data_IF_232662160788
#
_entry.id   IF_232662160788
#
_cell.length_a   1.000
_cell.length_b   1.000
_cell.length_c   1.000
_cell.angle_alpha   90.00
_cell.angle_beta   90.00
_cell.angle_gamma   90.00
#
_symmetry.space_group_name_H-M   'P 1'
#
loop_
_entity.id
_entity.type
_entity.pdbx_description
1 polymer ?
#
# COMPACT_ATOMS: atom_id res chain seq x y z
N UNK A 1 13.07 17.56 -16.00
CA UNK A 1 12.93 16.14 -16.82
C UNK A 1 13.39 15.29 -15.86
N UNK A 2 12.78 14.59 -14.97
CA UNK A 2 12.60 13.26 -14.14
C UNK A 2 11.67 12.58 -14.01
N UNK A 3 11.10 12.08 -14.80
CA UNK A 3 9.78 11.05 -14.54
C UNK A 3 10.08 9.62 -14.54
N UNK A 4 10.94 9.55 -13.78
CA UNK A 4 11.94 8.30 -13.70
C UNK A 4 11.14 7.33 -12.98
N UNK A 5 10.19 6.68 -13.23
CA UNK A 5 8.90 5.72 -12.93
C UNK A 5 9.76 4.67 -11.77
N UNK A 6 10.13 4.81 -10.73
CA UNK A 6 10.88 3.96 -9.69
C UNK A 6 9.29 3.14 -9.33
N UNK A 7 8.20 3.20 -9.69
CA UNK A 7 7.39 2.48 -9.54
C UNK A 7 6.96 1.05 -10.68
N UNK A 8 8.11 0.92 -11.39
CA UNK A 8 8.27 -0.21 -12.37
C UNK A 8 8.73 -1.77 -11.61
N UNK A 9 9.87 -1.76 -11.01
CA UNK A 9 10.65 -2.76 -10.36
C UNK A 9 10.11 -3.35 -8.94
N UNK A 10 8.78 -3.00 -8.44
CA UNK A 10 8.40 -2.90 -7.06
C UNK A 10 6.84 -4.05 -7.59
N UNK A 11 6.51 -4.77 -6.50
CA UNK A 11 5.62 -5.47 -6.63
C UNK A 11 4.19 -4.58 -6.29
N UNK A 12 3.33 -4.94 -6.94
CA UNK A 12 2.00 -4.30 -7.43
C UNK A 12 1.67 -3.93 -5.79
N UNK A 13 1.39 -4.57 -4.99
CA UNK A 13 1.11 -4.89 -3.55
C UNK A 13 1.90 -3.90 -3.13
N UNK A 14 3.22 -3.64 -2.78
CA UNK A 14 4.19 -2.53 -2.24
C UNK A 14 4.22 -1.10 -2.90
N UNK A 15 3.69 -0.93 -4.01
CA UNK A 15 3.00 0.36 -4.84
C UNK A 15 2.07 0.98 -4.80
N UNK A 16 1.14 0.32 -4.27
CA UNK A 16 -0.42 0.11 -3.46
C UNK A 16 -0.25 1.21 -1.75
N UNK A 17 0.74 0.36 -1.47
CA UNK A 17 1.06 0.93 0.21
C UNK A 17 2.07 2.19 0.40
N UNK A 18 2.68 2.29 -1.10
CA UNK A 18 3.88 3.14 -0.97
C UNK A 18 2.72 4.63 -1.30
N UNK A 19 1.64 4.44 -1.80
CA UNK A 19 0.93 5.75 -1.83
C UNK A 19 0.36 5.96 -0.62
N UNK A 20 0.60 5.36 0.77
CA UNK A 20 0.22 5.89 1.75
C UNK A 20 1.59 6.33 2.40
N UNK A 21 1.83 7.77 2.32
CA UNK A 21 2.88 8.20 2.77
C UNK A 21 3.06 8.81 3.96
N UNK A 22 2.36 8.64 4.97
CA UNK A 22 2.01 8.74 6.47
C UNK A 22 3.26 7.46 6.99
N UNK A 23 2.57 6.16 6.47
CA UNK A 23 3.58 4.99 6.92
C UNK A 23 5.22 5.03 6.29
N UNK A 24 5.37 5.64 5.19
CA UNK A 24 6.54 5.38 4.81
C UNK A 24 6.88 6.71 5.30
N UNK A 25 6.43 7.25 5.98
CA UNK A 25 7.29 8.65 6.50
C UNK A 25 7.60 7.93 8.01
N UNK A 26 6.78 6.82 8.70
CA UNK A 26 6.88 6.52 9.86
C UNK A 26 8.06 5.26 10.13
N UNK A 27 8.29 4.29 8.25
CA UNK A 27 9.16 3.54 8.42
C UNK A 27 10.49 4.41 8.48
N UNK A 28 10.51 5.68 7.79
CA UNK A 28 11.96 6.21 7.63
C UNK A 28 12.22 6.63 8.97
N UNK A 29 11.56 7.33 9.93
CA UNK A 29 11.60 7.39 11.11
C UNK A 29 12.13 6.52 11.69
N UNK A 30 11.44 5.40 12.11
CA UNK A 30 12.08 3.78 13.03
C UNK A 30 13.49 3.65 12.24
N UNK A 31 13.85 3.66 10.86
CA UNK A 31 15.28 3.21 10.10
C UNK A 31 16.24 4.54 11.05
N UNK A 32 15.82 5.54 10.91
CA UNK A 32 16.07 6.77 11.78
C UNK A 32 16.78 6.55 12.79
N UNK A 33 15.93 5.98 13.80
CA UNK A 33 15.86 5.41 15.18
C UNK A 33 16.88 4.92 15.30
N UNK A 34 16.52 3.33 14.89
CA UNK A 34 17.33 2.28 14.66
C UNK A 34 18.95 2.64 14.72
N UNK A 35 18.82 3.72 13.55
CA UNK A 35 20.76 3.58 13.03
C UNK A 35 21.16 4.22 14.30
N UNK A 36 20.38 5.23 14.83
CA UNK A 36 20.86 6.33 16.28
C UNK A 36 20.93 5.29 17.58
N UNK A 37 20.78 4.02 17.53
CA UNK A 37 20.60 3.40 18.81
C UNK A 37 19.56 3.59 19.92
N UNK A 38 18.51 4.71 19.66
CA UNK A 38 17.62 4.94 20.09
C UNK A 38 16.40 4.27 20.64
N UNK A 39 16.99 3.24 21.47
CA UNK A 39 15.12 1.95 21.68
C UNK A 39 13.84 2.61 21.94
N UNK A 40 14.16 3.67 22.84
CA UNK A 40 12.95 4.46 22.79
C UNK A 40 12.06 4.85 21.67
N UNK A 41 12.62 5.97 21.12
CA UNK A 41 12.10 6.20 20.04
C UNK A 41 11.65 5.15 19.19
N UNK A 42 12.07 4.47 18.80
CA UNK A 42 11.93 2.86 18.09
C UNK A 42 10.71 1.90 18.67
N UNK A 43 10.30 2.26 19.70
CA UNK A 43 9.18 1.63 20.74
C UNK A 43 8.08 2.58 20.56
N UNK A 44 8.50 3.84 20.64
CA UNK A 44 7.38 5.10 20.32
C UNK A 44 6.87 4.65 18.25
N UNK A 45 7.90 4.47 17.66
CA UNK A 45 7.35 4.37 16.34
C UNK A 45 6.84 3.62 16.27
N UNK A 46 6.89 2.30 16.53
CA UNK A 46 6.06 0.90 16.26
C UNK A 46 4.89 1.29 17.38
N UNK A 47 4.60 1.72 18.02
CA UNK A 47 3.42 1.92 18.67
C UNK A 47 2.38 3.07 17.58
N UNK A 48 3.27 3.76 17.09
CA UNK A 48 2.57 4.61 15.66
C UNK A 48 1.78 4.14 14.64
N UNK A 49 3.38 2.88 14.03
CA UNK A 49 2.55 2.29 12.96
C UNK A 49 1.46 1.09 13.24
N UNK A 50 1.90 0.79 14.37
CA UNK A 50 0.49 -0.17 15.16
C UNK A 50 -0.56 0.57 14.91
N UNK A 51 -0.64 1.64 15.67
CA UNK A 51 -1.84 2.88 15.63
C UNK A 51 -2.93 3.03 14.66
N UNK A 52 -1.38 3.34 13.24
CA UNK A 52 -2.01 3.64 11.37
C UNK A 52 -2.75 2.15 11.36
N UNK A 53 -2.51 1.07 11.62
CA UNK A 53 -2.53 -0.13 10.81
C UNK A 53 -1.71 -0.83 10.02
N UNK A 54 -0.20 -0.24 10.35
CA UNK A 54 1.31 -0.46 9.29
C UNK A 54 1.13 -2.20 9.20
N UNK A 55 1.14 -2.75 10.48
CA UNK A 55 1.30 -4.42 10.24
C UNK A 55 0.22 -4.64 9.20
N UNK A 56 -1.21 -3.77 8.95
CA UNK A 56 -2.24 -4.16 8.60
C UNK A 56 -2.67 -3.71 6.76
N UNK A 57 -2.02 -2.82 6.84
CA UNK A 57 -1.89 -2.29 5.58
C UNK A 57 -1.42 -3.31 4.34
N UNK A 58 -0.96 -4.34 4.51
CA UNK A 58 -0.75 -4.98 3.67
C UNK A 58 -2.07 -6.19 3.14
N UNK A 59 -2.54 -6.51 4.40
CA UNK A 59 -3.86 -7.01 4.03
C UNK A 59 -5.04 -6.01 3.43
N UNK A 60 -5.16 -4.41 3.43
CA UNK A 60 -6.05 -3.66 3.50
C UNK A 60 -6.05 -3.25 1.80
N UNK A 61 -4.11 -3.00 1.92
CA UNK A 61 -4.11 -2.98 0.18
C UNK A 61 -4.53 -4.30 -0.97
N UNK A 62 -4.02 -5.75 -0.32
CA UNK A 62 -4.65 -6.55 -0.98
C UNK A 62 -5.86 -6.49 -1.13
N UNK A 63 -6.65 -6.51 0.22
CA UNK A 63 -8.14 -6.51 -0.14
C UNK A 63 -8.65 -5.49 -1.51
N UNK A 64 -7.80 -4.79 -1.01
CA UNK A 64 -8.43 -3.15 -2.31
C UNK A 64 -8.23 -3.40 -4.08
N UNK A 65 -6.67 -4.33 -3.96
CA UNK A 65 -6.68 -4.84 -5.13
C UNK A 65 -7.33 -6.28 -5.61
N UNK A 66 -7.88 -7.04 -4.88
CA UNK A 66 -9.04 -7.83 -4.95
C UNK A 66 -10.18 -7.34 -5.99
N UNK A 67 -10.83 -6.62 -4.95
CA UNK A 67 -12.00 -5.65 -5.25
C UNK A 67 -11.59 -4.80 -6.96
N UNK A 68 -10.18 -4.81 -7.31
CA UNK A 68 -9.92 -3.98 -8.50
C UNK A 68 -9.88 -5.29 -9.31
N UNK A 69 -10.41 -6.94 -9.05
CA UNK A 69 -9.74 -7.48 -10.22
C UNK A 69 -8.48 -8.46 -10.21
N UNK A 70 -7.42 -8.25 -9.22
CA UNK A 70 -6.38 -8.76 -9.73
C UNK A 70 -6.13 -9.75 -8.67
N UNK A 71 -5.35 -11.22 -8.96
CA UNK A 71 -5.01 -12.12 -8.38
C UNK A 71 -3.90 -12.17 -7.74
N UNK A 72 -4.18 -12.97 -6.28
CA UNK A 72 -3.17 -12.25 -5.52
C UNK A 72 -1.50 -12.81 -5.52
N UNK A 73 -1.60 -13.91 -6.80
CA UNK A 73 -0.36 -14.13 -7.56
C UNK A 73 0.41 -12.69 -8.19
N UNK A 74 -0.86 -11.94 -8.94
CA UNK A 74 -0.45 -10.96 -9.82
C UNK A 74 0.06 -9.95 -9.01
N UNK A 75 -0.45 -10.02 -7.49
CA UNK A 75 -0.11 -8.63 -6.27
C UNK A 75 1.14 -8.97 -5.85
N UNK A 76 2.06 -10.41 -6.10
CA UNK A 76 3.60 -10.36 -5.98
C UNK A 76 4.20 -10.19 -7.26
N UNK A 77 3.72 -9.97 -8.18
CA UNK A 77 3.99 -9.48 -9.61
C UNK A 77 4.59 -8.21 -9.67
N UNK A 78 5.84 -7.90 -10.37
CA UNK A 78 6.32 -6.63 -10.98
C UNK A 78 5.74 -5.79 -11.24
N UNK A 79 5.09 -4.50 -11.55
CA UNK A 79 5.07 -3.98 -12.03
C UNK A 79 5.28 -4.03 -13.81
N UNK A 80 6.87 -3.97 -14.50
CA UNK A 80 7.26 -4.55 -15.70
C UNK A 80 6.43 -5.49 -16.23
N UNK A 81 5.56 -6.65 -15.22
CA UNK A 81 5.27 -8.35 -16.10
C UNK A 81 3.68 -7.21 -16.55
N UNK A 82 3.40 -6.70 -15.61
CA UNK A 82 1.45 -6.13 -16.17
C UNK A 82 1.88 -4.87 -17.50
N UNK A 83 0.76 -5.38 -18.06
CA UNK A 83 0.38 -4.47 -19.50
C UNK A 83 0.08 -3.07 -19.09
N UNK A 84 0.05 -2.36 -20.01
CA UNK A 84 -0.26 -1.15 -20.15
C UNK A 84 -1.63 -0.38 -19.18
N UNK A 85 -2.51 -1.25 -19.47
CA UNK A 85 -3.99 -0.80 -18.97
C UNK A 85 -3.94 -1.81 -17.37
N UNK A 86 -3.53 -2.80 -17.14
CA UNK A 86 -3.23 -3.12 -15.53
C UNK A 86 -2.34 -2.24 -15.01
N UNK A 87 -1.34 -1.42 -15.48
CA UNK A 87 -0.92 0.08 -14.84
C UNK A 87 -1.54 0.72 -14.63
N UNK A 88 -2.47 1.30 -15.46
CA UNK A 88 -3.47 2.56 -14.86
C UNK A 88 -4.36 2.46 -14.31
N UNK A 89 -4.92 0.94 -13.65
CA UNK A 89 -5.69 0.52 -13.07
C UNK A 89 -4.87 0.59 -11.65
N UNK A 90 -3.67 -0.05 -11.49
CA UNK A 90 -2.60 0.13 -10.49
C UNK A 90 -2.41 1.86 -9.88
N UNK A 91 -2.88 2.40 -11.07
CA UNK A 91 -2.20 4.04 -10.56
C UNK A 91 -3.61 4.58 -9.67
N UNK A 92 -4.57 4.51 -10.31
CA UNK A 92 -6.05 4.66 -9.57
C UNK A 92 -6.04 3.81 -8.02
N UNK A 93 -6.18 2.45 -7.91
CA UNK A 93 -5.83 1.82 -6.57
C UNK A 93 -4.94 2.37 -5.72
N UNK A 94 -3.82 2.92 -6.31
CA UNK A 94 -2.87 3.84 -5.44
C UNK A 94 -3.57 5.17 -5.02
N UNK A 95 -3.82 5.73 -6.37
CA UNK A 95 -4.32 7.18 -5.85
C UNK A 95 -6.26 7.01 -4.74
N UNK A 96 -6.60 6.07 -5.10
CA UNK A 96 -7.33 4.98 -3.57
C UNK A 96 -6.96 5.20 -2.46
N UNK A 97 -6.08 4.22 -2.04
CA UNK A 97 -5.41 4.32 -1.41
C UNK A 97 -4.61 5.97 -0.24
N UNK A 98 -4.48 6.43 -1.62
CA UNK A 98 -3.57 7.94 -0.47
C UNK A 98 -4.60 8.49 0.08
N UNK A 99 -6.03 8.62 -0.90
CA UNK A 99 -7.35 9.28 -0.36
C UNK A 99 -8.46 8.12 0.58
N UNK A 100 -7.84 8.50 2.09
CA UNK A 100 -7.98 7.46 2.92
C UNK A 100 -9.54 7.87 3.29
N UNK A 101 -10.22 8.93 2.31
CA UNK A 101 -11.60 9.13 2.36
C UNK A 101 -12.10 8.54 1.13
N UNK A 102 -11.88 7.55 0.18
CA UNK A 102 -12.48 7.12 -0.67
C UNK A 102 -13.25 5.26 0.40
N UNK A 103 -12.49 4.96 0.69
CA UNK A 103 -12.93 3.76 1.33
C UNK A 103 -14.06 4.06 2.31
N UNK A 104 -13.63 5.08 3.29
CA UNK A 104 -14.97 5.70 3.95
C UNK A 104 -16.36 5.95 4.30
N UNK A 105 -16.95 5.56 2.60
CA UNK A 105 -17.84 5.05 2.30
C UNK A 105 -18.26 3.63 1.84
N UNK A 106 -17.55 2.46 2.60
CA UNK A 106 -17.94 1.09 2.36
C UNK A 106 -18.24 0.23 3.21
N UNK A 107 -19.39 0.85 3.49
CA UNK A 107 -19.76 0.26 4.99
C UNK A 107 -20.85 -1.41 4.03
N UNK A 108 -19.89 -2.54 3.87
CA UNK A 108 -21.20 -3.71 3.92
C UNK A 108 -20.53 -4.85 4.30
N UNK A 109 -20.95 -5.97 5.22
CA UNK A 109 -20.27 -6.87 6.00
C UNK A 109 -20.54 -7.87 5.13
N UNK A 110 -19.39 -8.84 4.57
CA UNK A 110 -19.05 -10.08 4.81
C UNK A 110 -19.14 -10.95 3.69
N UNK A 111 -19.57 -10.09 2.06
CA UNK A 111 -19.89 -11.01 0.52
C UNK A 111 -19.35 -10.18 -0.15
N UNK A 112 -18.37 -10.28 -1.08
CA UNK A 112 -17.89 -9.74 -1.75
C UNK A 112 -18.60 -11.05 -3.23
N UNK A 113 -19.85 -10.44 -3.70
CA UNK A 113 -20.18 -11.21 -5.22
C UNK A 113 -19.89 -9.98 -6.10
N UNK A 114 -18.70 -10.67 -7.34
CA UNK A 114 -19.38 -9.50 -8.50
C UNK A 114 -20.14 -10.62 -9.47
N UNK A 115 -21.26 -10.05 -9.98
CA UNK A 115 -21.96 -10.47 -10.64
C UNK A 115 -21.84 -9.81 -11.75
N UNK A 116 -20.57 -10.50 -12.68
CA UNK A 116 -20.86 -10.74 -14.49
C UNK A 116 -20.19 -9.33 -14.88
#
# INVERSE_FOLDING_TARGET
MAQETPALERAALEYVIDGDREYRQLERELQAAERADNGTLVAELHGKLDAIGGYSIRARAAELLDGLGFSQEQMAWHLTQFSGGWRMRLNLAQACCAVQTCCYSMNRPTTWIWTR
#
